data_IF_018129479846
#
_entry.id   IF_018129479846
#
_cell.length_a   1.000
_cell.length_b   1.000
_cell.length_c   1.000
_cell.angle_alpha   90.00
_cell.angle_beta   90.00
_cell.angle_gamma   90.00
#
_symmetry.space_group_name_H-M   'P 1'
#
loop_
_entity.id
_entity.type
_entity.pdbx_description
1 polymer ?
#
# COMPACT_ATOMS: atom_id res chain seq x y z
N UNK A 1 13.06 1.81 -24.12
CA UNK A 1 12.79 1.82 -22.64
C UNK A 1 13.73 1.05 -21.92
N UNK A 2 14.76 1.56 -21.31
CA UNK A 2 15.69 1.06 -20.56
C UNK A 2 14.86 -0.15 -19.57
N UNK A 3 15.37 -1.05 -20.03
CA UNK A 3 15.09 -2.48 -18.59
C UNK A 3 16.22 -2.08 -17.58
N UNK A 4 15.44 -1.73 -16.40
CA UNK A 4 16.57 -1.67 -15.50
C UNK A 4 17.36 -3.25 -14.77
N UNK A 5 18.90 -3.28 -15.46
CA UNK A 5 19.58 -4.34 -15.12
C UNK A 5 20.11 -4.00 -13.87
N UNK A 6 19.61 -4.81 -12.77
CA UNK A 6 20.55 -4.95 -11.47
C UNK A 6 21.87 -5.49 -11.17
N UNK A 7 23.04 -5.09 -10.48
CA UNK A 7 24.32 -5.52 -10.98
C UNK A 7 24.26 -6.83 -9.91
N UNK A 8 24.78 -7.72 -10.73
CA UNK A 8 25.13 -9.22 -10.48
C UNK A 8 26.46 -8.75 -9.14
N UNK A 9 25.83 -9.07 -8.24
CA UNK A 9 27.00 -9.34 -7.00
C UNK A 9 25.81 -10.07 -5.06
N UNK A 10 24.81 -9.59 -5.31
CA UNK A 10 23.73 -10.20 -4.43
C UNK A 10 22.70 -11.03 -5.16
N UNK A 11 21.77 -11.61 -5.10
CA UNK A 11 20.41 -11.97 -5.89
C UNK A 11 19.80 -10.64 -5.30
N UNK A 12 19.34 -10.12 -6.34
CA UNK A 12 18.47 -8.72 -6.18
C UNK A 12 17.13 -8.81 -7.48
N UNK A 13 15.97 -8.71 -6.57
CA UNK A 13 14.88 -8.71 -7.42
C UNK A 13 13.97 -7.20 -7.98
N UNK A 14 14.02 -7.06 -8.99
CA UNK A 14 12.91 -6.10 -9.68
C UNK A 14 11.64 -5.92 -9.24
N UNK A 15 11.21 -5.46 -8.42
CA UNK A 15 9.89 -4.78 -8.26
C UNK A 15 9.43 -3.43 -8.69
N UNK A 16 8.37 -3.44 -9.68
CA UNK A 16 8.09 -1.86 -10.22
C UNK A 16 9.39 -1.19 -10.35
N UNK A 17 10.46 -1.86 -11.27
CA UNK A 17 11.62 -0.96 -11.89
C UNK A 17 12.50 -0.83 -10.83
N UNK A 18 12.49 -0.96 -9.52
CA UNK A 18 13.38 -1.04 -7.74
C UNK A 18 14.24 -2.30 -7.93
N UNK A 19 15.47 -2.02 -7.67
CA UNK A 19 16.33 -3.15 -7.42
C UNK A 19 15.90 -3.47 -6.03
N UNK A 20 15.58 -4.67 -5.53
CA UNK A 20 15.57 -5.05 -4.09
C UNK A 20 16.53 -6.00 -3.62
N UNK A 21 17.33 -5.35 -2.92
CA UNK A 21 18.49 -6.55 -2.22
C UNK A 21 17.93 -7.74 -1.80
N UNK A 22 18.23 -9.42 -1.90
CA UNK A 22 17.76 -10.16 -0.97
C UNK A 22 18.60 -10.46 0.60
N UNK A 23 18.06 -9.98 1.04
CA UNK A 23 18.33 -10.62 2.63
C UNK A 23 17.63 -11.31 3.26
N UNK A 24 17.72 -11.84 4.35
CA UNK A 24 16.60 -12.93 4.61
C UNK A 24 15.52 -12.40 5.68
N UNK A 25 16.03 -10.90 5.80
CA UNK A 25 14.91 -10.04 6.10
C UNK A 25 13.89 -9.40 5.47
N UNK A 26 13.84 -9.73 3.98
CA UNK A 26 13.02 -9.41 3.16
C UNK A 26 11.90 -10.19 2.99
N UNK A 27 10.51 -9.25 2.76
CA UNK A 27 9.45 -10.50 2.00
C UNK A 27 9.80 -11.11 0.89
N UNK A 28 9.64 -12.42 0.64
CA UNK A 28 9.70 -13.55 -0.27
C UNK A 28 8.83 -12.30 -1.78
N UNK A 29 9.25 -12.64 -3.01
CA UNK A 29 9.29 -12.08 -3.87
C UNK A 29 7.90 -12.20 -4.56
N UNK A 30 7.08 -13.29 -4.04
CA UNK A 30 5.92 -14.13 -4.62
C UNK A 30 5.00 -12.89 -3.65
N UNK A 31 5.37 -12.53 -2.14
CA UNK A 31 4.54 -11.57 -1.10
C UNK A 31 4.57 -9.92 -2.02
N UNK A 32 5.93 -9.73 -2.09
CA UNK A 32 5.96 -8.47 -2.56
C UNK A 32 4.84 -8.37 -3.64
N UNK A 33 5.04 -9.42 -4.91
CA UNK A 33 4.33 -9.21 -6.03
C UNK A 33 2.69 -9.22 -5.34
N UNK A 34 2.07 -10.04 -4.59
CA UNK A 34 1.16 -9.79 -3.85
C UNK A 34 0.19 -8.66 -3.51
N UNK A 35 1.08 -8.04 -2.91
CA UNK A 35 1.43 -6.31 -2.02
C UNK A 35 1.26 -5.41 -3.11
N UNK A 36 1.92 -5.47 -4.15
CA UNK A 36 2.18 -4.52 -5.52
C UNK A 36 0.47 -4.83 -6.01
N UNK A 37 0.19 -5.99 -6.36
CA UNK A 37 -1.28 -6.36 -7.23
C UNK A 37 -2.52 -5.86 -5.93
N UNK A 38 -1.69 -5.61 -5.06
CA UNK A 38 -3.31 -5.47 -3.33
C UNK A 38 -3.74 -3.65 -3.65
N UNK A 39 -2.27 -3.22 -4.36
CA UNK A 39 -1.92 -2.07 -4.12
C UNK A 39 -2.50 -1.15 -5.39
N UNK A 40 -2.34 -1.94 -6.58
CA UNK A 40 -2.24 -1.13 -8.05
C UNK A 40 -3.49 -1.34 -8.58
N UNK A 41 -4.01 -0.67 -9.82
CA UNK A 41 -5.60 -0.77 -10.69
C UNK A 41 -6.21 -1.28 -9.78
N UNK A 42 -6.46 -0.02 -8.85
CA UNK A 42 -7.98 0.00 -8.06
C UNK A 42 -8.70 1.08 -9.14
N UNK A 43 -9.76 0.45 -8.64
CA UNK A 43 -11.36 1.46 -8.83
C UNK A 43 -12.34 1.17 -7.66
N UNK A 44 -12.80 2.72 -7.67
CA UNK A 44 -14.21 3.26 -6.72
C UNK A 44 -15.17 3.44 -7.25
N UNK A 45 -16.51 3.11 -7.27
CA UNK A 45 -17.79 2.92 -7.64
C UNK A 45 -18.28 3.60 -6.50
N UNK A 46 -19.58 4.42 -6.51
CA UNK A 46 -20.15 4.45 -5.39
C UNK A 46 -21.74 4.91 -6.40
N UNK A 47 -22.43 3.97 -5.73
CA UNK A 47 -23.70 3.70 -5.98
C UNK A 47 -24.71 4.99 -4.97
N UNK A 48 -25.10 6.05 -6.43
CA UNK A 48 -26.46 6.69 -5.17
C UNK A 48 -28.04 6.11 -5.62
N UNK A 49 -28.31 6.05 -4.81
CA UNK A 49 -30.49 6.15 -4.87
C UNK A 49 -30.70 7.98 -5.02
N UNK A 50 -31.95 7.50 -6.22
CA UNK A 50 -32.84 8.72 -6.08
C UNK A 50 -34.11 8.89 -4.86
N UNK A 51 -34.79 9.58 -4.71
CA UNK A 51 -35.97 9.88 -4.05
C UNK A 51 -36.96 8.79 -4.17
N UNK A 52 -36.63 8.00 -5.69
CA UNK A 52 -37.71 6.88 -5.85
C UNK A 52 -36.96 5.12 -5.75
N UNK A 53 -36.13 5.27 -4.98
CA UNK A 53 -34.76 4.04 -4.94
C UNK A 53 -34.24 3.64 -6.60
N UNK A 54 -34.39 4.55 -7.43
CA UNK A 54 -33.54 4.05 -8.41
C UNK A 54 -32.43 4.43 -8.56
N UNK A 55 -31.31 3.96 -9.23
CA UNK A 55 -29.91 4.13 -9.77
C UNK A 55 -29.57 5.31 -10.11
N UNK A 56 -28.99 5.95 -9.74
CA UNK A 56 -28.84 7.09 -10.18
C UNK A 56 -27.16 6.98 -10.85
N UNK A 57 -26.58 7.96 -11.80
CA UNK A 57 -25.33 7.90 -12.57
C UNK A 57 -23.97 7.26 -11.96
N UNK A 58 -23.00 6.57 -12.29
CA UNK A 58 -22.30 6.30 -11.51
C UNK A 58 -21.10 6.32 -12.65
N UNK A 59 -19.88 6.84 -12.13
CA UNK A 59 -18.60 7.03 -12.73
C UNK A 59 -17.80 6.08 -11.57
N UNK A 60 -17.08 5.26 -12.10
CA UNK A 60 -15.88 4.50 -11.67
C UNK A 60 -14.40 5.87 -11.74
N UNK A 61 -14.21 5.55 -10.69
CA UNK A 61 -12.93 6.92 -10.57
C UNK A 61 -11.58 5.55 -9.92
N UNK A 62 -10.46 5.81 -11.12
CA UNK A 62 -9.49 5.53 -10.33
C UNK A 62 -8.73 5.70 -9.36
N UNK A 63 -8.18 4.62 -8.36
CA UNK A 63 -7.48 5.08 -7.23
C UNK A 63 -6.18 4.88 -7.11
N UNK A 64 -5.81 5.54 -7.20
CA UNK A 64 -4.05 5.60 -7.67
C UNK A 64 -3.53 5.44 -5.97
N UNK A 65 -3.89 5.91 -4.98
CA UNK A 65 -3.60 5.58 -3.63
C UNK A 65 -4.26 5.34 -2.48
N UNK A 66 -3.68 5.03 -1.68
CA UNK A 66 -4.52 4.22 -0.01
C UNK A 66 -4.65 3.00 0.10
N UNK A 67 -5.02 2.31 0.69
CA UNK A 67 -5.88 1.14 0.44
C UNK A 67 -7.08 0.81 0.47
N UNK A 68 -7.43 -0.44 -0.08
CA UNK A 68 -8.96 -0.72 0.27
C UNK A 68 -9.25 -0.15 1.69
N UNK A 69 -10.87 0.02 1.91
CA UNK A 69 -11.12 0.47 3.09
C UNK A 69 -12.01 -1.19 3.37
N UNK A 70 -12.21 -1.55 3.87
CA UNK A 70 -12.77 -3.31 4.76
C UNK A 70 -11.54 -3.60 4.21
N UNK A 71 -10.34 -3.72 3.77
CA UNK A 71 -9.42 -4.76 3.87
C UNK A 71 -9.34 -5.44 5.34
N UNK A 72 -8.95 -6.58 5.80
CA UNK A 72 -8.28 -7.11 6.98
C UNK A 72 -6.36 -6.66 6.65
N UNK A 73 -5.69 -6.90 5.33
CA UNK A 73 -4.89 -6.09 5.03
C UNK A 73 -4.11 -4.66 5.42
N UNK A 74 -4.91 -4.12 5.22
CA UNK A 74 -5.00 -2.40 5.11
C UNK A 74 -4.73 -1.82 6.96
N UNK A 75 -5.10 -2.40 7.81
CA UNK A 75 -4.45 -2.58 8.91
C UNK A 75 -3.32 -2.54 9.64
N UNK A 76 -2.62 -3.67 8.66
CA UNK A 76 -1.12 -4.05 8.77
C UNK A 76 -0.53 -3.74 8.50
N UNK A 77 -0.76 -3.07 6.84
CA UNK A 77 -0.10 -2.37 6.31
C UNK A 77 0.02 -0.74 6.73
N UNK A 78 -1.24 -0.19 7.39
CA UNK A 78 -0.48 1.07 8.20
C UNK A 78 0.09 0.73 9.22
N UNK A 79 0.49 0.15 10.10
CA UNK A 79 0.91 -0.18 11.26
C UNK A 79 2.53 -0.27 10.70
N UNK A 80 2.75 -1.11 9.78
CA UNK A 80 3.89 -1.20 8.75
C UNK A 80 4.64 0.14 8.80
N UNK A 81 3.68 0.83 7.94
CA UNK A 81 4.18 2.02 7.36
C UNK A 81 4.00 3.08 8.11
N UNK A 82 3.77 3.30 9.35
CA UNK A 82 4.05 4.34 10.30
C UNK A 82 4.90 3.86 12.01
N UNK A 83 5.93 3.13 11.60
CA UNK A 83 6.76 2.11 12.42
C UNK A 83 7.53 3.15 12.72
N UNK A 84 7.75 3.75 11.42
CA UNK A 84 9.15 4.78 11.48
C UNK A 84 8.94 5.88 12.39
N UNK A 85 7.47 6.47 12.31
CA UNK A 85 7.36 7.27 13.00
C UNK A 85 7.72 7.81 14.32
N UNK A 86 7.98 6.80 15.24
CA UNK A 86 8.39 6.81 16.76
C UNK A 86 9.55 7.62 16.43
N UNK A 87 10.48 6.79 15.62
CA UNK A 87 12.00 7.34 15.41
C UNK A 87 12.23 8.45 15.02
N UNK A 88 11.05 9.16 14.63
CA UNK A 88 11.64 10.32 14.27
C UNK A 88 11.42 11.35 14.83
N UNK A 89 10.90 11.32 16.42
CA UNK A 89 10.49 12.33 16.96
C UNK A 89 11.17 12.19 18.51
N UNK A 90 11.87 13.08 19.71
CA UNK A 90 12.90 12.66 20.44
C UNK A 90 11.65 13.07 21.89
N UNK A 91 10.49 12.83 21.76
CA UNK A 91 9.44 12.78 22.88
C UNK A 91 8.84 11.55 22.85
N UNK A 92 8.35 10.87 24.21
CA UNK A 92 7.36 9.68 23.71
C UNK A 92 6.02 10.12 23.32
N UNK A 93 6.18 8.91 22.40
CA UNK A 93 4.83 9.53 21.47
C UNK A 93 4.06 7.38 21.31
N UNK A 94 2.73 7.78 21.82
CA UNK A 94 1.96 7.16 22.18
C UNK A 94 0.84 6.93 20.52
N UNK A 95 0.61 6.11 19.72
CA UNK A 95 -0.13 5.56 19.05
C UNK A 95 -1.04 4.29 19.00
N UNK A 96 -1.95 4.97 18.42
CA UNK A 96 -3.46 3.81 17.48
C UNK A 96 -3.95 4.58 16.53
N UNK A 97 -3.73 3.38 15.66
CA UNK A 97 -3.90 3.28 14.35
C UNK A 97 -3.62 4.94 14.23
N UNK A 98 -4.85 5.93 13.28
CA UNK A 98 -4.53 7.31 13.12
C UNK A 98 -4.10 8.27 14.16
N UNK A 99 -4.77 7.89 15.49
CA UNK A 99 -4.32 8.89 16.30
C UNK A 99 -2.66 8.54 17.28
N UNK A 100 -2.42 9.87 17.13
CA UNK A 100 -0.89 9.81 18.11
C UNK A 100 -1.07 10.99 18.89
N UNK A 101 -0.50 10.60 19.98
CA UNK A 101 -0.04 12.15 21.03
C UNK A 101 1.23 11.86 21.16
N UNK A 102 1.93 12.99 21.78
CA UNK A 102 3.11 13.45 21.89
C UNK A 102 3.06 13.93 23.49
#
# INVERSE_FOLDING_TARGET
KRTARCASHKETFVVNDTCVPTNDENLAPPVLRLLGSFSTNRTQRVIEYDENEQRVLFHSVHVGRGVPQDSILAPMLYIIYTNDLIDSVEDEMVQFADYTSL
#
